data_IF_266624000372
#
_entry.id   IF_266624000372
#
_cell.length_a   1.000
_cell.length_b   1.000
_cell.length_c   1.000
_cell.angle_alpha   90.00
_cell.angle_beta   90.00
_cell.angle_gamma   90.00
#
_symmetry.space_group_name_H-M   'P 1'
#
loop_
_entity.id
_entity.type
_entity.pdbx_description
1 polymer ?
#
# COMPACT_ATOMS: atom_id res chain seq x y z
N UNK A 1 11.04 1.53 -26.05
CA UNK A 1 9.93 2.55 -25.62
C UNK A 1 9.82 3.32 -24.63
N UNK A 2 9.23 4.42 -24.30
CA UNK A 2 9.62 5.65 -23.26
C UNK A 2 9.18 4.89 -21.95
N UNK A 3 10.40 4.88 -20.81
CA UNK A 3 9.81 4.31 -19.62
C UNK A 3 8.54 5.45 -18.95
N UNK A 4 7.56 5.03 -18.33
CA UNK A 4 6.72 5.98 -18.10
C UNK A 4 7.36 7.31 -16.76
N UNK A 5 6.97 8.27 -16.97
CA UNK A 5 7.65 9.45 -15.85
C UNK A 5 7.55 8.95 -14.56
N UNK A 6 6.51 8.10 -13.82
CA UNK A 6 6.91 7.84 -12.74
C UNK A 6 7.45 6.85 -12.29
N UNK A 7 8.53 6.63 -13.35
CA UNK A 7 9.09 5.21 -13.13
C UNK A 7 10.77 5.89 -12.55
N UNK A 8 10.92 7.13 -13.10
CA UNK A 8 12.12 8.08 -12.32
C UNK A 8 11.45 8.83 -11.42
N UNK A 9 10.38 9.19 -10.90
CA UNK A 9 10.13 9.75 -9.43
C UNK A 9 9.97 8.79 -8.64
N UNK A 10 10.13 7.43 -9.01
CA UNK A 10 10.00 5.82 -7.94
C UNK A 10 11.38 6.01 -7.19
N UNK A 11 11.31 5.93 -6.12
CA UNK A 11 12.70 5.55 -5.38
C UNK A 11 12.64 3.99 -5.22
N UNK A 12 13.93 3.32 -5.73
CA UNK A 12 14.11 1.71 -6.15
C UNK A 12 14.82 1.79 -4.69
N UNK A 13 14.43 0.13 -4.51
CA UNK A 13 15.73 -0.39 -3.38
C UNK A 13 16.32 -1.87 -4.21
N UNK A 14 17.42 -1.92 -4.49
CA UNK A 14 18.22 -2.76 -5.33
C UNK A 14 19.04 -3.80 -4.21
N UNK A 15 18.51 -4.82 -4.56
CA UNK A 15 19.04 -6.16 -3.59
C UNK A 15 19.32 -7.43 -3.57
N UNK A 16 20.39 -7.84 -3.42
CA UNK A 16 20.55 -9.28 -3.98
C UNK A 16 19.43 -10.40 -3.36
N UNK A 17 18.72 -10.31 -2.21
CA UNK A 17 18.06 -10.76 -1.36
C UNK A 17 16.63 -10.14 -1.24
N UNK A 18 15.72 -10.24 -1.26
CA UNK A 18 14.22 -9.70 -1.05
C UNK A 18 13.90 -10.45 0.69
N UNK A 19 14.57 -11.23 1.36
CA UNK A 19 14.41 -11.47 2.36
C UNK A 19 15.80 -10.84 3.19
N UNK A 20 16.34 -10.21 2.81
CA UNK A 20 17.71 -9.47 3.06
C UNK A 20 18.01 -8.17 2.95
N UNK A 21 16.77 -7.37 3.00
CA UNK A 21 16.79 -6.19 1.78
C UNK A 21 17.84 -5.24 2.64
N UNK A 22 18.69 -4.43 1.80
CA UNK A 22 19.53 -3.19 1.68
C UNK A 22 19.16 -1.97 2.20
N UNK A 23 20.05 -0.96 2.82
CA UNK A 23 19.23 0.15 3.70
C UNK A 23 19.66 1.21 2.59
N UNK A 24 19.90 0.38 1.42
CA UNK A 24 20.32 1.48 -0.21
C UNK A 24 19.09 1.54 -1.06
N UNK A 25 18.52 3.12 -1.33
CA UNK A 25 17.80 3.27 -2.13
C UNK A 25 18.55 3.91 -3.32
N UNK A 26 17.93 3.79 -4.75
CA UNK A 26 18.02 4.23 -5.97
C UNK A 26 17.36 5.28 -6.59
N UNK A 27 17.86 6.08 -7.57
CA UNK A 27 16.55 6.47 -8.53
C UNK A 27 17.50 6.86 -9.93
N UNK A 28 16.36 6.18 -11.26
CA UNK A 28 16.71 6.33 -12.05
C UNK A 28 16.65 7.55 -12.97
N UNK A 29 17.51 8.02 -13.25
CA UNK A 29 17.61 9.25 -13.92
C UNK A 29 16.99 9.35 -15.74
N UNK A 30 16.58 10.01 -16.12
CA UNK A 30 16.15 10.22 -17.14
C UNK A 30 17.54 10.20 -18.51
N UNK A 31 18.67 10.67 -18.17
CA UNK A 31 20.00 10.43 -19.35
C UNK A 31 20.38 9.50 -18.42
N UNK A 32 20.27 8.18 -17.75
CA UNK A 32 20.57 7.12 -17.81
C UNK A 32 21.83 6.63 -16.79
N UNK A 33 21.60 7.45 -15.89
CA UNK A 33 22.38 7.35 -14.01
C UNK A 33 21.61 6.69 -13.16
N UNK A 34 22.51 6.34 -12.41
CA UNK A 34 21.53 6.13 -10.98
C UNK A 34 22.29 6.75 -9.72
N UNK A 35 21.03 7.32 -9.13
CA UNK A 35 21.14 8.04 -8.39
C UNK A 35 21.24 7.57 -7.17
N UNK A 36 22.49 7.96 -5.60
CA UNK A 36 21.96 7.94 -4.09
C UNK A 36 22.28 6.15 -4.30
N UNK A 37 22.56 5.88 -4.80
CA UNK A 37 23.72 4.62 -4.62
C UNK A 37 25.00 4.13 -6.00
N UNK A 38 25.75 4.00 -5.18
CA UNK A 38 27.31 4.27 -5.59
C UNK A 38 27.87 2.96 -5.66
N UNK A 39 27.88 1.87 -6.61
CA UNK A 39 28.51 0.62 -6.72
C UNK A 39 29.44 0.67 -7.99
N UNK A 40 30.50 0.29 -8.24
CA UNK A 40 31.51 0.37 -9.51
C UNK A 40 30.45 -0.70 -11.01
N UNK A 41 29.59 -1.56 -10.63
CA UNK A 41 28.75 -2.49 -11.27
C UNK A 41 27.42 -2.01 -11.55
N UNK A 42 27.01 -1.14 -11.22
CA UNK A 42 25.60 -0.16 -11.26
C UNK A 42 25.99 1.17 -11.26
N UNK A 43 26.87 1.51 -12.13
CA UNK A 43 26.95 3.35 -12.89
C UNK A 43 25.96 3.59 -13.61
N UNK A 44 25.25 3.18 -14.39
CA UNK A 44 24.38 3.21 -15.31
C UNK A 44 23.41 2.16 -15.62
N UNK A 45 21.99 3.19 -16.49
CA UNK A 45 21.12 1.98 -16.65
C UNK A 45 21.26 2.42 -18.28
N UNK A 46 20.31 1.42 -18.75
CA UNK A 46 19.41 1.31 -20.07
C UNK A 46 18.51 0.22 -20.58
N UNK A 47 18.09 0.73 -21.74
CA UNK A 47 17.14 -0.64 -22.25
C UNK A 47 17.87 -1.71 -23.69
N UNK A 48 17.55 -2.77 -23.03
CA UNK A 48 17.56 -3.32 -24.41
C UNK A 48 16.76 -4.40 -24.41
N UNK A 49 16.37 -4.63 -25.92
CA UNK A 49 14.80 -5.54 -26.12
C UNK A 49 13.87 -4.66 -25.19
N UNK A 50 13.45 -3.67 -25.06
CA UNK A 50 12.30 -3.22 -23.85
C UNK A 50 12.82 -3.70 -22.10
N UNK A 51 14.11 -4.23 -22.41
CA UNK A 51 14.16 -4.83 -20.80
C UNK A 51 15.10 -3.79 -20.36
N UNK A 52 15.18 -3.70 -19.11
CA UNK A 52 15.72 -2.63 -18.26
C UNK A 52 17.17 -3.41 -18.02
N UNK A 53 18.06 -2.71 -17.99
CA UNK A 53 19.69 -3.25 -17.64
C UNK A 53 20.32 -2.07 -16.99
N UNK A 54 21.41 -2.17 -16.27
CA UNK A 54 22.45 -1.63 -15.58
C UNK A 54 23.58 -2.14 -15.89
N UNK A 55 24.62 -1.12 -15.94
CA UNK A 55 25.99 -1.42 -16.43
C UNK A 55 26.89 -0.90 -15.62
N UNK A 56 28.21 -1.65 -15.34
CA UNK A 56 29.17 -1.02 -14.84
C UNK A 56 29.85 0.31 -15.60
N UNK A 57 31.39 0.78 -14.21
CA UNK A 57 31.93 2.01 -14.83
C UNK A 57 32.53 1.76 -16.36
N UNK A 58 32.52 0.28 -16.78
CA UNK A 58 33.05 0.42 -18.22
C UNK A 58 32.20 -0.14 -19.66
N UNK A 59 31.02 -0.04 -18.82
CA UNK A 59 29.52 -0.29 -20.08
C UNK A 59 29.32 -1.58 -20.65
N UNK A 60 30.25 -2.65 -19.35
CA UNK A 60 29.38 -3.96 -19.44
C UNK A 60 28.21 -4.20 -19.02
N UNK A 61 27.68 -4.59 -18.98
CA UNK A 61 26.47 -5.34 -18.32
C UNK A 61 26.30 -6.17 -17.23
N UNK A 62 26.11 -5.64 -16.30
CA UNK A 62 25.86 -6.25 -14.38
C UNK A 62 24.56 -7.09 -14.55
N UNK A 63 23.04 -6.36 -14.91
CA UNK A 63 22.20 -7.24 -15.10
C UNK A 63 21.10 -6.89 -16.14
N UNK A 64 20.76 -8.28 -16.56
CA UNK A 64 19.40 -7.56 -17.33
C UNK A 64 18.24 -8.12 -16.50
N UNK A 65 17.22 -7.23 -16.46
CA UNK A 65 16.23 -7.62 -15.49
C UNK A 65 14.90 -8.06 -16.18
N UNK A 66 15.02 -9.58 -16.91
CA UNK A 66 14.21 -10.40 -17.52
C UNK A 66 12.91 -11.06 -16.86
N UNK A 67 12.61 -11.09 -15.36
CA UNK A 67 11.49 -11.28 -14.93
C UNK A 67 10.58 -10.04 -14.13
N UNK A 68 9.55 -9.68 -14.63
CA UNK A 68 8.74 -8.62 -14.40
C UNK A 68 7.59 -9.58 -13.50
N UNK A 69 7.46 -8.81 -12.16
CA UNK A 69 6.22 -9.24 -11.30
C UNK A 69 5.35 -8.09 -10.97
N UNK A 70 4.04 -7.76 -11.24
CA UNK A 70 3.36 -7.10 -11.35
C UNK A 70 2.64 -7.03 -10.40
N UNK A 71 2.29 -6.42 -9.43
CA UNK A 71 1.28 -6.43 -7.72
C UNK A 71 0.34 -5.05 -7.76
N UNK A 72 -0.46 -5.74 -7.92
CA UNK A 72 -1.83 -3.87 -8.11
C UNK A 72 -1.04 -3.25 -9.32
N UNK A 73 -0.41 -2.15 -9.16
CA UNK A 73 0.04 -1.14 -10.21
C UNK A 73 1.31 -1.28 -10.04
N UNK A 74 2.15 -1.63 -8.93
CA UNK A 74 3.60 -1.51 -8.67
C UNK A 74 4.17 -2.80 -9.63
N UNK A 75 5.30 -2.24 -9.84
CA UNK A 75 6.20 -3.27 -11.30
C UNK A 75 7.35 -3.64 -10.04
N UNK A 76 7.86 -4.99 -9.57
CA UNK A 76 9.06 -5.28 -9.10
C UNK A 76 10.05 -6.19 -10.52
N UNK A 77 11.16 -6.07 -10.67
CA UNK A 77 11.92 -6.63 -11.37
C UNK A 77 13.07 -7.64 -10.89
N UNK A 78 13.47 -8.48 -11.45
CA UNK A 78 14.45 -9.48 -11.24
C UNK A 78 15.11 -9.73 -12.25
N UNK A 79 16.93 -10.05 -12.17
CA UNK A 79 17.54 -10.78 -13.03
C UNK A 79 18.92 -11.38 -12.62
N UNK A 80 19.49 -12.17 -13.00
CA UNK A 80 20.88 -12.28 -12.80
C UNK A 80 21.79 -11.54 -13.22
N UNK A 81 22.66 -11.13 -11.83
CA UNK A 81 23.82 -10.85 -11.85
C UNK A 81 24.58 -11.47 -13.11
N UNK A 82 25.52 -10.40 -14.51
CA UNK A 82 26.09 -11.14 -15.01
C UNK A 82 27.65 -10.60 -15.22
N UNK A 83 28.18 -10.17 -14.61
CA UNK A 83 29.45 -10.40 -13.59
C UNK A 83 29.95 -11.03 -12.19
N UNK A 84 30.85 -11.76 -12.08
CA UNK A 84 31.50 -12.56 -11.38
C UNK A 84 30.86 -14.30 -11.44
N UNK A 85 31.59 -14.83 -10.74
CA UNK A 85 31.11 -16.62 -10.51
C UNK A 85 29.63 -16.78 -10.18
N UNK A 86 29.24 -16.36 -9.25
CA UNK A 86 28.00 -16.75 -8.55
C UNK A 86 26.64 -16.59 -9.01
N UNK A 87 26.59 -15.44 -10.15
CA UNK A 87 25.09 -14.91 -10.66
C UNK A 87 24.12 -15.19 -9.95
N UNK A 88 23.94 -14.46 -8.93
CA UNK A 88 22.85 -13.84 -7.90
C UNK A 88 21.90 -13.28 -8.70
N UNK A 89 20.60 -13.57 -8.42
CA UNK A 89 19.64 -12.76 -8.71
C UNK A 89 19.30 -11.40 -7.82
N UNK A 90 19.46 -10.22 -8.90
CA UNK A 90 18.82 -8.71 -8.08
C UNK A 90 17.78 -8.41 -8.44
N UNK A 91 17.34 -7.47 -7.61
CA UNK A 91 15.98 -7.37 -7.62
C UNK A 91 15.60 -5.92 -7.41
N UNK A 92 14.69 -5.32 -8.12
CA UNK A 92 14.62 -3.76 -7.67
C UNK A 92 13.48 -3.82 -8.21
N UNK A 93 12.92 -2.65 -6.78
CA UNK A 93 11.30 -2.73 -6.28
C UNK A 93 11.08 -1.61 -5.99
N UNK A 94 9.51 -1.17 -5.71
CA UNK A 94 9.13 0.60 -4.85
C UNK A 94 10.19 0.37 -3.63
N UNK A 95 10.59 1.56 -2.98
CA UNK A 95 10.94 1.33 -1.33
C UNK A 95 10.22 2.86 -1.11
N UNK A 96 10.40 3.14 0.32
CA UNK A 96 10.15 4.65 0.84
C UNK A 96 11.83 4.89 0.91
N UNK A 97 11.85 6.45 0.89
CA UNK A 97 13.19 7.03 0.82
C UNK A 97 13.32 7.23 2.58
N UNK A 98 14.63 6.64 2.74
CA UNK A 98 15.28 6.84 3.86
C UNK A 98 15.24 6.38 5.14
N UNK A 99 14.16 5.11 4.72
CA UNK A 99 13.49 4.25 6.23
C UNK A 99 13.85 3.20 6.42
N UNK A 100 13.92 2.74 6.89
CA UNK A 100 14.53 1.18 7.48
C UNK A 100 14.32 0.23 6.47
N UNK A 101 15.11 -0.86 5.56
CA UNK A 101 14.32 -1.63 4.58
C UNK A 101 13.35 -3.04 4.93
N UNK A 102 13.09 -2.88 6.65
CA UNK A 102 12.48 -3.48 6.86
C UNK A 102 10.93 -2.78 7.71
N UNK A 103 11.02 -1.39 6.67
CA UNK A 103 9.93 -0.49 7.09
C UNK A 103 9.46 -0.32 5.25
N UNK A 104 8.48 -0.67 5.08
CA UNK A 104 8.04 -0.51 3.44
C UNK A 104 6.32 -0.54 3.27
N UNK A 105 5.60 -0.44 2.15
CA UNK A 105 4.70 -0.12 1.76
C UNK A 105 3.44 -1.39 2.56
N UNK A 106 2.61 -0.94 2.82
CA UNK A 106 1.27 -1.99 2.87
C UNK A 106 1.21 -3.14 1.70
N UNK A 107 0.97 -2.87 0.56
CA UNK A 107 0.83 -3.31 -0.48
C UNK A 107 1.75 -4.16 -0.72
N UNK A 108 3.11 -3.87 -0.24
CA UNK A 108 3.96 -5.27 -0.29
C UNK A 108 4.08 -6.28 0.56
N UNK A 109 3.76 -5.86 1.22
CA UNK A 109 3.36 -6.68 2.77
C UNK A 109 2.28 -8.02 2.19
N UNK A 110 1.33 -7.68 1.24
CA UNK A 110 0.10 -8.33 1.30
C UNK A 110 0.57 -8.51 -0.41
N UNK A 111 1.82 -8.47 -0.75
CA UNK A 111 1.69 -8.55 -2.12
C UNK A 111 1.22 -10.08 -3.06
N UNK A 112 1.33 -11.16 -2.22
CA UNK A 112 0.59 -12.38 -2.53
C UNK A 112 -0.59 -12.38 -2.08
N UNK A 113 -1.61 -11.48 -1.21
CA UNK A 113 -3.05 -11.56 -0.85
C UNK A 113 -3.67 -10.41 -2.23
N UNK A 114 -2.76 -9.53 -2.44
CA UNK A 114 -3.42 -8.91 -3.40
C UNK A 114 -3.50 -9.85 -4.63
N UNK A 115 -1.98 -10.59 -5.17
CA UNK A 115 -2.32 -11.49 -6.24
C UNK A 115 -3.82 -12.47 -6.17
N UNK A 116 -3.36 -13.16 -5.42
CA UNK A 116 -4.53 -14.16 -4.69
C UNK A 116 -5.72 -13.70 -5.06
N UNK A 117 -5.88 -12.91 -4.11
CA UNK A 117 -8.02 -12.30 -3.44
C UNK A 117 -8.11 -11.15 -4.31
N UNK A 118 -7.31 -10.38 -5.08
CA UNK A 118 -7.47 -9.32 -5.71
C UNK A 118 -7.51 -8.31 -4.89
N UNK A 119 -7.04 -7.96 -3.82
CA UNK A 119 -7.34 -6.36 -2.46
C UNK A 119 -6.63 -5.32 -3.64
N UNK A 120 -7.43 -4.27 -2.60
CA UNK A 120 -6.13 -2.74 -3.96
C UNK A 120 -5.81 -2.12 -2.45
N UNK A 121 -4.68 -2.25 -2.82
CA UNK A 121 -3.56 -1.14 -1.54
C UNK A 121 -3.26 0.05 -2.37
N UNK A 122 -3.15 1.17 -1.91
CA UNK A 122 -2.98 2.17 -2.28
C UNK A 122 -1.69 3.01 -1.91
N UNK A 123 -1.06 3.55 -2.63
CA UNK A 123 0.60 4.13 -2.33
C UNK A 123 0.66 4.75 -1.11
N UNK A 124 1.74 5.19 -0.42
CA UNK A 124 2.23 5.82 0.16
C UNK A 124 1.62 5.59 1.68
N UNK A 125 0.70 4.32 1.55
CA UNK A 125 -0.07 3.74 2.83
C UNK A 125 1.14 2.85 3.49
N UNK A 126 0.81 2.55 5.01
CA UNK A 126 2.59 2.10 5.54
C UNK A 126 1.94 1.26 6.78
N UNK A 127 2.01 0.50 7.25
CA UNK A 127 1.92 -0.36 8.55
C UNK A 127 1.73 -2.06 8.28
N UNK A 128 1.31 -2.49 9.16
CA UNK A 128 1.11 -4.01 8.65
C UNK A 128 0.11 -4.67 9.41
N UNK A 129 -1.11 -4.37 9.47
CA UNK A 129 -2.10 -4.69 10.14
C UNK A 129 -2.05 -6.24 10.01
N UNK A 130 -2.49 -7.16 10.79
CA UNK A 130 -3.31 -8.51 10.80
C UNK A 130 -4.36 -8.41 9.91
N UNK A 131 -4.86 -9.44 8.70
CA UNK A 131 -6.21 -9.72 8.08
C UNK A 131 -6.08 -11.03 8.92
N UNK A 132 -7.59 -11.56 9.32
CA UNK A 132 -8.11 -12.05 9.57
C UNK A 132 -9.15 -12.86 8.60
N UNK A 133 -9.55 -13.71 8.65
CA UNK A 133 -10.63 -14.09 7.52
C UNK A 133 -10.67 -14.12 5.90
N UNK A 134 -9.23 -14.27 5.41
CA UNK A 134 -8.73 -13.81 4.19
C UNK A 134 -9.96 -14.06 2.81
N UNK A 135 -9.92 -15.66 2.89
CA UNK A 135 -10.86 -16.32 2.13
C UNK A 135 -11.81 -16.12 2.36
N UNK A 136 -12.61 -15.19 3.25
CA UNK A 136 -14.32 -14.86 2.67
C UNK A 136 -14.60 -13.48 2.67
N UNK A 137 -13.33 -12.46 2.51
CA UNK A 137 -14.10 -10.96 1.83
C UNK A 137 -12.98 -10.75 1.13
N UNK A 138 -13.20 -9.45 0.65
CA UNK A 138 -12.81 -8.19 -0.12
C UNK A 138 -11.83 -7.25 1.43
N UNK A 139 -11.04 -6.46 0.65
CA UNK A 139 -10.10 -5.66 1.33
C UNK A 139 -9.56 -4.46 0.02
N UNK A 140 -9.86 -3.21 0.27
CA UNK A 140 -8.98 -1.68 -0.16
C UNK A 140 -8.97 -1.19 1.24
N UNK A 141 -7.51 -0.23 1.02
CA UNK A 141 -7.36 0.37 1.80
C UNK A 141 -7.27 1.60 0.53
N UNK A 142 -7.26 2.61 0.86
CA UNK A 142 -7.00 3.55 -0.14
C UNK A 142 -5.55 4.17 0.66
N UNK A 143 -5.00 5.72 -0.11
CA UNK A 143 -3.91 6.37 -0.75
C UNK A 143 -2.98 6.94 1.05
N UNK A 144 -2.27 6.72 1.21
CA UNK A 144 -1.57 7.54 2.41
C UNK A 144 -2.10 7.53 3.81
N UNK A 145 -2.65 6.32 3.87
CA UNK A 145 -3.11 5.62 5.60
C UNK A 145 -1.58 5.17 5.98
N UNK A 146 -1.76 5.34 7.26
CA UNK A 146 -0.94 5.56 8.88
C UNK A 146 -1.63 4.49 9.35
N UNK A 147 -1.23 3.44 9.32
CA UNK A 147 -1.01 2.18 9.92
C UNK A 147 -0.27 1.65 11.45
N UNK A 148 -1.04 1.75 12.80
CA UNK A 148 -0.29 1.42 13.81
C UNK A 148 -0.19 -0.15 13.95
N UNK A 149 0.85 -0.71 14.96
CA UNK A 149 1.14 -1.51 15.22
C UNK A 149 -0.14 -2.46 15.88
N UNK A 150 -0.34 -3.77 15.68
CA UNK A 150 -1.32 -4.66 15.91
C UNK A 150 -2.89 -4.32 15.43
N UNK A 151 -3.00 -3.45 14.80
CA UNK A 151 -4.65 -3.09 14.13
C UNK A 151 -5.04 -4.66 13.40
N UNK A 152 -5.90 -5.05 13.89
CA UNK A 152 -6.95 -6.19 12.97
C UNK A 152 -8.09 -5.73 11.88
N UNK A 153 -7.98 -5.98 10.89
CA UNK A 153 -8.83 -5.90 9.68
C UNK A 153 -9.82 -7.34 9.82
N UNK A 154 -10.90 -7.78 9.78
CA UNK A 154 -11.74 -9.29 10.32
C UNK A 154 -12.45 -8.97 9.25
N UNK A 155 -12.46 -10.28 8.03
CA UNK A 155 -13.59 -10.26 6.78
C UNK A 155 -14.57 -10.66 6.90
N UNK A 156 -14.80 -11.83 7.82
CA UNK A 156 -15.88 -12.41 7.89
C UNK A 156 -16.42 -12.76 9.55
N UNK A 157 -17.40 -13.28 9.66
CA UNK A 157 -17.78 -14.03 10.89
C UNK A 157 -18.84 -15.34 10.70
N UNK A 158 -18.91 -15.83 11.69
CA UNK A 158 -19.79 -17.26 12.16
C UNK A 158 -21.10 -16.74 11.91
N UNK A 159 -22.11 -17.83 11.10
CA UNK A 159 -23.53 -17.49 11.66
C UNK A 159 -23.89 -17.45 12.99
N UNK A 160 -24.76 -16.40 13.08
CA UNK A 160 -25.07 -16.58 14.52
C UNK A 160 -26.91 -17.04 14.88
N UNK A 161 -27.55 -16.53 13.36
CA UNK A 161 -29.22 -17.06 13.56
C UNK A 161 -29.24 -18.39 13.32
N UNK A 162 -28.55 -19.39 13.22
CA UNK A 162 -28.10 -20.52 13.07
C UNK A 162 -28.42 -21.50 14.53
N UNK A 163 -28.70 -22.54 14.76
CA UNK A 163 -28.67 -23.34 15.59
C UNK A 163 -27.34 -23.54 16.16
N UNK A 164 -25.69 -23.91 15.53
CA UNK A 164 -24.66 -23.55 15.95
C UNK A 164 -24.17 -22.77 15.29
N UNK A 165 -22.96 -21.94 15.85
CA UNK A 165 -21.88 -21.17 15.26
C UNK A 165 -20.47 -22.17 14.70
N UNK A 166 -20.74 -22.98 15.45
CA UNK A 166 -19.54 -24.05 14.96
C UNK A 166 -19.05 -24.22 13.20
N UNK A 167 -18.37 -23.95 12.73
CA UNK A 167 -17.58 -23.94 11.35
C UNK A 167 -17.69 -25.61 10.88
N UNK A 168 -18.50 -26.20 10.80
CA UNK A 168 -18.54 -27.85 9.98
C UNK A 168 -18.11 -27.72 8.28
N UNK A 169 -18.68 -26.73 7.75
CA UNK A 169 -18.43 -26.31 6.57
C UNK A 169 -16.27 -26.08 6.10
N UNK A 170 -16.36 -25.51 7.16
CA UNK A 170 -14.92 -25.14 7.01
C UNK A 170 -13.94 -26.34 7.54
N UNK A 171 -14.38 -26.95 8.43
CA UNK A 171 -13.77 -28.50 8.80
C UNK A 171 -14.02 -29.95 7.88
N UNK A 172 -14.82 -29.63 7.07
CA UNK A 172 -15.31 -30.56 5.77
C UNK A 172 -14.44 -32.29 5.77
N UNK A 173 -13.67 -32.19 6.46
CA UNK A 173 -12.44 -33.27 6.33
C UNK A 173 -12.61 -33.90 7.47
N UNK A 174 -13.38 -33.50 8.70
CA UNK A 174 -13.90 -33.96 9.99
C UNK A 174 -15.33 -34.24 10.12
N UNK A 175 -15.93 -33.53 8.79
CA UNK A 175 -17.32 -33.45 8.79
C UNK A 175 -18.20 -33.31 7.70
N UNK A 176 -17.53 -34.71 6.49
CA UNK A 176 -17.93 -34.85 5.48
C UNK A 176 -19.49 -34.48 4.72
N UNK A 177 -20.77 -34.72 5.91
CA UNK A 177 -21.82 -34.12 5.88
C UNK A 177 -22.27 -33.02 5.49
N UNK A 178 -21.57 -32.19 6.10
CA UNK A 178 -21.20 -30.60 5.93
C UNK A 178 -20.32 -30.14 4.35
N UNK A 179 -20.12 -30.95 3.27
CA UNK A 179 -19.40 -30.12 2.47
C UNK A 179 -20.41 -29.88 1.46
N UNK A 180 -19.52 -28.28 1.12
CA UNK A 180 -20.14 -27.42 0.80
C UNK A 180 -21.75 -26.57 1.03
N UNK A 181 -21.40 -27.04 2.23
CA UNK A 181 -22.70 -26.25 2.96
C UNK A 181 -22.29 -24.30 4.25
N UNK A 182 -22.53 -23.27 3.57
CA UNK A 182 -21.94 -22.16 3.54
C UNK A 182 -21.72 -22.37 5.65
N UNK A 183 -21.13 -21.81 6.44
CA UNK A 183 -21.01 -21.48 7.67
C UNK A 183 -20.42 -19.87 8.18
N UNK A 184 -20.18 -19.43 6.88
CA UNK A 184 -19.34 -18.23 7.26
C UNK A 184 -20.48 -17.26 7.21
N UNK A 185 -20.46 -15.92 7.47
CA UNK A 185 -21.68 -14.32 6.87
C UNK A 185 -20.41 -13.65 6.00
N UNK A 186 -20.61 -13.60 4.90
CA UNK A 186 -20.20 -12.50 3.92
C UNK A 186 -21.18 -11.25 4.08
N UNK A 187 -19.76 -10.10 5.19
CA UNK A 187 -20.74 -8.62 5.31
C UNK A 187 -20.22 -7.91 4.47
N UNK A 188 -19.76 -8.53 2.80
CA UNK A 188 -18.92 -7.85 2.20
C UNK A 188 -17.63 -7.03 2.59
N UNK A 189 -16.98 -6.32 1.64
CA UNK A 189 -15.96 -6.07 1.72
C UNK A 189 -15.38 -4.72 2.60
N UNK A 190 -14.04 -5.17 3.55
CA UNK A 190 -13.66 -3.59 4.04
C UNK A 190 -13.22 -2.46 3.75
N UNK A 191 -13.72 -1.49 3.57
CA UNK A 191 -13.05 -0.53 2.85
C UNK A 191 -12.66 0.53 3.43
N UNK A 192 -11.51 0.72 3.28
CA UNK A 192 -10.79 2.11 4.11
C UNK A 192 -10.24 3.03 3.16
N UNK A 193 -10.61 4.29 3.50
CA UNK A 193 -10.63 5.74 2.46
C UNK A 193 -9.05 6.11 2.41
N UNK A 194 -8.37 6.47 1.74
CA UNK A 194 -7.25 7.46 1.86
C UNK A 194 -7.13 8.90 3.33
N UNK A 195 -6.00 8.52 2.90
CA UNK A 195 -5.64 9.62 4.44
C UNK A 195 -6.30 9.31 5.74
N UNK A 196 -6.38 8.09 5.93
CA UNK A 196 -7.01 7.21 6.90
C UNK A 196 -5.97 7.10 8.15
N UNK A 197 -5.70 7.53 9.49
CA UNK A 197 -5.20 7.11 10.32
C UNK A 197 -5.35 6.06 11.64
N UNK A 198 -5.08 5.16 11.43
CA UNK A 198 -5.60 4.20 12.44
C UNK A 198 -4.97 3.77 13.37
N UNK A 199 -4.90 4.21 14.73
CA UNK A 199 -4.49 3.92 15.92
C UNK A 199 -3.90 2.57 16.59
N UNK A 200 -2.93 2.18 17.78
CA UNK A 200 -2.49 1.07 17.81
C UNK A 200 -3.82 -0.06 18.44
N UNK A 201 -3.68 -1.40 18.10
CA UNK A 201 -4.64 -2.52 18.73
C UNK A 201 -6.08 -2.12 18.25
N UNK A 202 -6.30 -1.38 17.34
CA UNK A 202 -7.64 -1.41 16.54
C UNK A 202 -7.96 -2.24 15.86
N UNK A 203 -9.64 -2.65 16.07
CA UNK A 203 -10.11 -3.60 15.59
C UNK A 203 -11.15 -2.83 14.60
N UNK A 204 -11.31 -3.29 13.46
CA UNK A 204 -12.03 -3.35 12.03
C UNK A 204 -12.75 -4.31 11.73
N UNK A 205 -14.00 -4.69 12.10
CA UNK A 205 -14.98 -5.50 11.78
C UNK A 205 -15.50 -5.85 10.40
N UNK A 206 -16.14 -7.28 9.82
CA UNK A 206 -16.58 -6.96 8.50
C UNK A 206 -17.35 -5.89 7.94
N UNK A 207 -17.09 -5.78 7.01
CA UNK A 207 -18.07 -4.92 5.83
C UNK A 207 -18.21 -3.72 6.21
N UNK A 208 -17.11 -3.15 6.97
CA UNK A 208 -17.16 -1.77 7.41
C UNK A 208 -16.43 -0.69 6.35
N UNK A 209 -17.22 0.13 6.00
CA UNK A 209 -16.62 1.45 5.20
C UNK A 209 -15.98 2.88 6.18
N UNK A 210 -14.92 2.84 5.85
CA UNK A 210 -14.11 4.05 6.88
C UNK A 210 -13.66 5.16 5.93
N UNK A 211 -14.12 6.41 5.56
CA UNK A 211 -13.81 7.16 5.10
C UNK A 211 -12.65 7.99 4.79
N UNK A 212 -12.33 8.57 3.56
CA UNK A 212 -11.34 9.65 3.92
C UNK A 212 -11.09 9.99 4.57
N UNK A 213 -9.80 10.64 5.37
CA UNK A 213 -9.24 11.22 6.47
C UNK A 213 -9.77 11.23 7.59
N UNK A 214 -10.54 9.98 7.64
CA UNK A 214 -11.07 9.31 9.47
C UNK A 214 -9.47 9.21 10.25
N UNK A 215 -10.13 9.18 11.37
CA UNK A 215 -9.08 8.42 12.60
C UNK A 215 -9.95 7.58 13.32
N UNK A 216 -9.07 6.37 13.49
CA UNK A 216 -9.52 5.46 14.29
C UNK A 216 -8.57 5.87 15.62
N UNK A 217 -9.09 5.87 16.65
CA UNK A 217 -8.56 5.94 18.03
C UNK A 217 -7.92 4.75 18.51
N UNK A 218 -7.27 4.39 19.02
CA UNK A 218 -5.78 3.65 19.57
C UNK A 218 -7.30 2.66 20.69
N UNK A 219 -6.86 1.16 20.41
CA UNK A 219 -8.22 -0.15 21.00
C UNK A 219 -9.58 0.42 20.55
N UNK A 220 -9.81 1.14 19.52
CA UNK A 220 -11.09 1.26 18.94
C UNK A 220 -11.61 -0.05 18.06
N UNK A 221 -12.91 -0.80 18.53
CA UNK A 221 -13.52 -1.42 18.13
C UNK A 221 -14.27 -1.00 17.11
N UNK A 222 -14.05 -0.68 15.43
CA UNK A 222 -14.91 -0.38 14.78
C UNK A 222 -15.99 -1.17 14.13
N UNK A 223 -17.44 -1.36 14.57
CA UNK A 223 -18.53 -1.94 14.16
C UNK A 223 -19.36 -1.46 13.31
N UNK A 224 -19.60 -0.29 12.65
CA UNK A 224 -20.02 0.34 11.98
C UNK A 224 -19.23 1.46 10.74
N UNK A 225 -19.69 1.45 9.49
CA UNK A 225 -19.42 2.62 8.68
C UNK A 225 -18.39 4.03 9.18
N UNK A 226 -17.67 4.48 9.23
CA UNK A 226 -16.83 5.76 9.87
C UNK A 226 -16.98 6.36 8.83
N UNK A 227 -17.72 7.53 8.95
CA UNK A 227 -18.00 8.96 8.00
C UNK A 227 -16.40 9.92 7.44
N UNK A 228 -16.31 10.17 5.92
CA UNK A 228 -15.08 10.80 6.62
C UNK A 228 -14.95 11.66 7.46
N UNK A 229 -13.47 11.81 7.49
CA UNK A 229 -12.84 12.95 8.55
C UNK A 229 -13.41 13.10 9.87
N UNK A 230 -14.30 11.78 10.25
CA UNK A 230 -14.49 11.34 11.53
C UNK A 230 -13.69 11.13 12.42
N UNK A 231 -13.13 11.47 13.94
CA UNK A 231 -12.68 10.75 14.86
C UNK A 231 -13.38 9.86 15.82
N UNK A 232 -12.98 8.63 15.38
CA UNK A 232 -14.26 7.40 16.40
C UNK A 232 -13.23 7.01 17.42
N UNK A 233 -13.72 6.83 18.64
CA UNK A 233 -13.03 6.05 19.13
C UNK A 233 -13.58 4.91 20.22
N UNK A 234 -13.56 3.84 21.13
CA UNK A 234 -14.26 3.06 22.19
C UNK A 234 -14.50 1.82 21.70
N UNK A 235 -15.17 1.02 22.54
CA UNK A 235 -15.82 -0.44 22.18
C UNK A 235 -17.18 -0.46 22.54
N UNK A 236 -17.80 -0.24 21.73
CA UNK A 236 -18.01 -0.21 20.43
C UNK A 236 -17.55 1.26 19.72
N UNK A 237 -16.86 1.60 18.88
CA UNK A 237 -16.21 2.82 18.54
C UNK A 237 -17.27 3.82 18.28
N UNK A 238 -17.27 5.34 18.33
CA UNK A 238 -18.26 6.25 18.40
C UNK A 238 -17.73 7.31 17.84
N UNK A 239 -18.30 8.18 17.42
CA UNK A 239 -17.96 9.28 16.64
C UNK A 239 -17.72 9.85 17.56
N UNK A 240 -16.29 10.70 17.69
CA UNK A 240 -16.19 11.84 19.16
C UNK A 240 -15.71 13.15 18.78
N UNK A 241 -15.58 12.88 17.64
CA UNK A 241 -15.61 14.24 17.10
C UNK A 241 -15.30 14.44 15.14
N UNK A 242 -15.72 15.66 14.48
CA UNK A 242 -14.96 15.61 12.99
C UNK A 242 -13.75 16.47 13.59
N UNK A 243 -12.81 16.17 12.36
CA UNK A 243 -11.35 16.83 12.18
C UNK A 243 -11.66 18.43 12.03
N UNK A 244 -12.35 18.66 10.90
CA UNK A 244 -12.93 19.51 10.33
C UNK A 244 -14.08 20.32 10.48
N UNK A 245 -15.11 21.38 9.93
CA UNK A 245 -16.51 21.44 9.44
C UNK A 245 -17.12 20.85 8.23
N UNK A 246 -18.31 20.77 8.50
CA UNK A 246 -18.66 20.54 7.14
C UNK A 246 -18.34 20.87 5.81
N UNK A 247 -18.60 22.22 5.58
CA UNK A 247 -18.09 22.78 4.41
C UNK A 247 -16.66 22.63 3.94
N UNK A 248 -15.74 22.48 5.08
CA UNK A 248 -14.27 22.14 4.86
C UNK A 248 -13.82 20.69 4.36
N UNK A 249 -14.69 19.88 4.75
CA UNK A 249 -15.03 18.30 4.53
C UNK A 249 -15.38 17.83 3.45
N UNK A 250 -16.52 18.70 2.77
CA UNK A 250 -16.90 18.76 1.26
C UNK A 250 -15.99 19.46 0.51
N UNK A 251 -14.67 20.64 0.40
CA UNK A 251 -14.28 20.69 -0.31
C UNK A 251 -13.23 19.87 -0.73
N UNK A 252 -12.68 19.52 1.02
CA UNK A 252 -11.43 18.26 0.62
C UNK A 252 -11.61 17.14 -0.12
N UNK A 253 -13.31 16.63 -0.13
CA UNK A 253 -12.97 15.59 -0.81
C UNK A 253 -13.62 15.93 -1.99
N UNK A 254 -13.64 16.98 -2.46
CA UNK A 254 -13.66 17.64 -3.89
C UNK A 254 -12.64 17.48 -4.27
N UNK A 255 -11.31 18.06 -3.62
CA UNK A 255 -9.94 18.54 -3.67
C UNK A 255 -9.18 16.75 -4.27
N UNK A 256 -10.04 15.99 -3.11
CA UNK A 256 -8.81 14.25 -3.98
C UNK A 256 -7.47 14.46 -3.81
N UNK A 257 -6.62 15.25 -3.04
CA UNK A 257 -5.62 15.58 -2.95
C UNK A 257 -4.69 14.40 -2.88
N UNK A 258 -5.03 13.27 -2.32
CA UNK A 258 -4.70 12.02 -2.50
C UNK A 258 -4.21 11.44 -4.07
N UNK A 259 -5.33 11.99 -4.63
CA UNK A 259 -5.59 10.93 -6.31
C UNK A 259 -4.21 12.03 -6.99
N UNK A 260 -3.84 13.40 -6.90
CA UNK A 260 -3.04 14.11 -7.72
C UNK A 260 -1.42 13.47 -7.92
N UNK A 261 -1.07 13.78 -9.04
CA UNK A 261 0.17 13.55 -9.13
C UNK A 261 1.33 14.10 -8.48
N UNK A 262 2.46 13.12 -8.22
CA UNK A 262 3.94 13.41 -7.11
C UNK A 262 3.96 14.48 -7.55
N UNK A 263 4.17 15.73 -8.80
CA UNK A 263 4.73 16.84 -8.43
C UNK A 263 3.66 17.66 -7.32
N UNK A 264 2.26 17.39 -8.12
CA UNK A 264 1.53 18.32 -7.66
C UNK A 264 1.33 18.36 -6.16
N UNK A 265 1.63 17.23 -5.88
CA UNK A 265 1.49 16.97 -4.13
C UNK A 265 2.39 17.87 -3.54
N UNK A 266 3.73 17.33 -4.20
CA UNK A 266 5.23 18.03 -4.09
C UNK A 266 5.03 19.66 -3.75
N UNK A 267 4.26 20.17 -5.21
CA UNK A 267 4.10 21.76 -4.95
C UNK A 267 3.44 22.21 -4.19
N UNK A 268 2.10 21.44 -3.46
CA UNK A 268 1.45 21.71 -2.77
C UNK A 268 1.29 21.37 -1.24
N UNK A 269 2.37 20.64 -0.58
CA UNK A 269 2.66 20.03 0.42
C UNK A 269 3.06 21.22 1.60
N UNK A 270 3.43 22.25 1.53
CA UNK A 270 2.92 23.18 3.01
C UNK A 270 1.73 23.55 3.02
N UNK A 271 0.71 23.16 1.84
CA UNK A 271 -0.80 23.78 2.20
C UNK A 271 -1.28 22.46 2.16
N UNK A 272 -0.81 21.35 2.01
CA UNK A 272 -1.53 19.95 2.91
C UNK A 272 -1.52 19.56 4.09
N UNK A 273 -0.50 20.69 4.72
CA UNK A 273 0.14 19.91 5.58
C UNK A 273 -0.24 20.96 6.44
N UNK A 274 -1.27 22.03 6.08
CA UNK A 274 -1.74 23.54 6.91
C UNK A 274 -3.30 22.90 7.27
N UNK A 275 -3.88 23.79 8.00
CA UNK A 275 -5.26 24.26 8.13
C UNK A 275 -6.11 25.03 7.08
N UNK A 276 -5.33 25.46 6.21
CA UNK A 276 -5.79 26.62 5.50
C UNK A 276 -6.29 26.14 4.18
N UNK A 277 -7.91 25.78 4.14
CA UNK A 277 -8.35 25.22 2.84
C UNK A 277 -8.39 25.84 1.77
N UNK A 278 -8.44 26.97 1.36
CA UNK A 278 -8.43 28.49 0.61
C UNK A 278 -6.83 28.70 -0.04
N UNK A 279 -5.83 28.40 0.95
CA UNK A 279 -4.78 28.25 0.71
C UNK A 279 -3.97 27.18 -0.30
N UNK A 280 -4.71 25.75 0.09
CA UNK A 280 -4.48 24.86 -0.60
C UNK A 280 -5.60 24.78 -2.07
N UNK A 281 -6.54 25.54 -1.86
CA UNK A 281 -7.24 25.14 -3.03
C UNK A 281 -6.41 26.07 -4.16
N UNK A 282 -6.19 27.28 -3.70
CA UNK A 282 -5.50 28.51 -4.35
C UNK A 282 -3.80 27.88 -5.09
N UNK A 283 -3.49 27.26 -4.52
CA UNK A 283 -2.17 26.42 -4.81
C UNK A 283 -2.32 24.82 -5.26
N UNK A 284 -3.42 24.52 -5.66
CA UNK A 284 -3.87 23.58 -6.41
C UNK A 284 -4.04 23.73 -7.91
N UNK A 285 -4.51 25.03 -7.88
CA UNK A 285 -5.79 26.09 -8.76
C UNK A 285 -4.15 26.58 -9.70
N UNK A 286 -3.35 27.12 -8.84
CA UNK A 286 -1.63 27.74 -10.06
C UNK A 286 -1.26 26.54 -10.27
N UNK A 287 -0.96 25.26 -10.28
CA UNK A 287 0.15 24.19 -10.48
C UNK A 287 -0.52 23.88 -11.99
N UNK A 288 0.32 24.49 -12.81
CA UNK A 288 0.20 23.90 -13.96
C UNK A 288 -1.20 24.82 -15.26
N UNK A 289 -0.88 26.34 -14.42
CA UNK A 289 -1.49 27.37 -15.02
C UNK A 289 -0.30 28.07 -15.20
#
# INVERSE_FOLDING_TARGET
MTLPREFFQTVWRFSLDRRHPTTSTLRLSEDGRILGYDHPNEARWGLEDDLLCFYNLHGEKSVRFDNVKTVGKHTILSGKHLLGASHPTLHLEPAIPGMDPWFTWTWRIFEDKIVKYGWTIGDYTYGTPDVLDEEYGGLTIGRFCSIAKGVKIILSNHYTDTFSTYPFGTLKGLWPAAQDIPDHVDKGEVSIGSDVWIGVNAVINPGVTIGHGAVIAAQAVVTKPVPPYAIVGGNPARIIRFRHDEATIARLLALSWWDWEYEKIQACLPHIMSGDILALEKASAAFGG
#
